data_IF_832684723458
#
_entry.id   IF_832684723458
#
_cell.length_a   1.000
_cell.length_b   1.000
_cell.length_c   1.000
_cell.angle_alpha   90.00
_cell.angle_beta   90.00
_cell.angle_gamma   90.00
#
_symmetry.space_group_name_H-M   'P 1'
#
loop_
_entity.id
_entity.type
_entity.pdbx_description
1 polymer ?
#
# COMPACT_ATOMS: atom_id res chain seq x y z
N UNK A 1 -40.54 8.50 -13.56
CA UNK A 1 -38.85 8.38 -13.13
C UNK A 1 -38.08 8.04 -14.44
N UNK A 2 -37.99 8.90 -14.81
CA UNK A 2 -37.21 8.74 -16.07
C UNK A 2 -35.65 8.39 -16.03
N UNK A 3 -35.36 7.40 -16.32
CA UNK A 3 -33.97 6.91 -16.72
C UNK A 3 -33.26 7.20 -17.62
N UNK A 4 -32.41 7.88 -17.33
CA UNK A 4 -31.65 8.50 -18.45
C UNK A 4 -30.39 7.67 -18.92
N UNK A 5 -31.40 6.78 -20.19
CA UNK A 5 -29.98 5.97 -20.83
C UNK A 5 -28.79 6.80 -21.12
N UNK A 6 -27.88 6.23 -20.83
CA UNK A 6 -26.41 7.05 -21.46
C UNK A 6 -26.09 6.53 -22.37
N UNK A 7 -25.71 6.98 -23.21
CA UNK A 7 -25.86 6.77 -24.73
C UNK A 7 -24.40 5.61 -24.80
N UNK A 8 -24.63 5.05 -25.46
CA UNK A 8 -23.30 3.44 -25.90
C UNK A 8 -21.72 4.62 -26.33
N UNK A 9 -22.10 5.49 -27.07
CA UNK A 9 -20.56 6.61 -27.20
C UNK A 9 -20.07 7.06 -25.69
N UNK A 10 -20.76 7.81 -25.06
CA UNK A 10 -20.72 8.42 -23.38
C UNK A 10 -19.89 7.58 -22.74
N UNK A 11 -20.28 5.85 -22.57
CA UNK A 11 -19.80 4.80 -22.38
C UNK A 11 -18.20 4.31 -22.44
N UNK A 12 -18.10 4.89 -23.90
CA UNK A 12 -16.89 4.41 -24.19
C UNK A 12 -15.97 5.53 -24.13
N UNK A 13 -16.72 6.84 -24.35
CA UNK A 13 -15.23 7.91 -24.30
C UNK A 13 -15.02 8.16 -22.69
N UNK A 14 -16.01 7.86 -21.78
CA UNK A 14 -15.57 7.36 -20.29
C UNK A 14 -15.02 6.27 -20.03
N UNK A 15 -14.87 5.25 -20.34
CA UNK A 15 -13.37 3.77 -20.44
C UNK A 15 -12.47 4.51 -20.81
N UNK A 16 -12.19 5.18 -22.29
CA UNK A 16 -11.32 5.87 -23.14
C UNK A 16 -10.74 6.74 -21.80
N UNK A 17 -10.95 7.62 -21.04
CA UNK A 17 -10.60 8.52 -20.60
C UNK A 17 -10.22 7.96 -19.40
N UNK A 18 -10.70 6.81 -18.31
CA UNK A 18 -10.25 6.77 -17.49
C UNK A 18 -8.79 5.44 -17.74
N UNK A 19 -8.63 4.70 -18.62
CA UNK A 19 -7.83 4.28 -19.66
C UNK A 19 -6.56 5.21 -19.63
N UNK A 20 -6.73 6.38 -20.17
CA UNK A 20 -5.63 7.54 -20.37
C UNK A 20 -4.74 7.99 -19.56
N UNK A 21 -6.23 8.16 -17.91
CA UNK A 21 -5.51 8.79 -16.70
C UNK A 21 -5.12 7.69 -15.74
N UNK A 22 -4.88 6.69 -16.13
CA UNK A 22 -4.45 5.44 -15.54
C UNK A 22 -2.80 5.25 -15.99
N UNK A 23 -2.50 5.44 -17.40
CA UNK A 23 -1.41 5.28 -18.13
C UNK A 23 -0.97 6.35 -17.70
N UNK A 24 -1.26 7.95 -17.60
CA UNK A 24 -0.76 8.40 -17.49
C UNK A 24 -0.04 9.26 -16.17
N UNK A 25 -1.10 8.27 -15.17
CA UNK A 25 -0.51 8.31 -13.90
C UNK A 25 1.09 7.15 -13.89
N UNK A 26 0.83 6.13 -14.03
CA UNK A 26 1.97 5.05 -14.22
C UNK A 26 3.14 5.57 -15.13
N UNK A 27 3.25 6.38 -16.15
CA UNK A 27 4.40 6.79 -16.94
C UNK A 27 4.92 7.90 -15.51
N UNK A 28 4.44 8.97 -14.73
CA UNK A 28 4.73 9.88 -13.90
C UNK A 28 5.11 8.71 -12.81
N UNK A 29 5.17 8.08 -12.49
CA UNK A 29 5.40 7.31 -11.21
C UNK A 29 6.76 6.39 -11.52
N UNK A 30 7.13 6.39 -13.02
CA UNK A 30 8.24 5.67 -13.65
C UNK A 30 9.13 6.50 -13.39
N UNK A 31 8.75 7.76 -14.22
CA UNK A 31 9.22 8.92 -13.99
C UNK A 31 10.35 9.07 -12.66
N UNK A 32 9.29 9.33 -11.70
CA UNK A 32 10.26 9.62 -10.44
C UNK A 32 10.71 8.82 -10.09
N UNK A 33 10.86 7.43 -10.21
CA UNK A 33 11.62 6.47 -9.62
C UNK A 33 12.87 6.19 -10.64
N UNK A 34 12.78 6.59 -11.80
CA UNK A 34 13.68 7.04 -12.43
C UNK A 34 15.15 8.01 -12.26
N UNK A 35 14.56 9.30 -12.10
CA UNK A 35 15.09 10.66 -11.48
C UNK A 35 15.23 10.73 -10.02
N UNK A 36 15.10 9.13 -8.97
CA UNK A 36 15.60 9.28 -7.99
C UNK A 36 16.96 8.26 -8.14
N UNK A 37 17.10 6.91 -9.14
CA UNK A 37 17.91 6.27 -9.67
C UNK A 37 19.17 7.14 -10.28
N UNK A 38 18.58 8.19 -10.74
CA UNK A 38 19.90 9.29 -11.62
C UNK A 38 20.34 9.75 -10.60
N UNK A 39 19.79 10.90 -9.39
CA UNK A 39 20.14 11.00 -8.45
C UNK A 39 20.97 10.24 -7.49
N UNK A 40 20.91 9.17 -6.92
CA UNK A 40 21.63 8.23 -6.40
C UNK A 40 23.20 7.82 -7.40
N UNK A 41 22.62 7.45 -8.40
CA UNK A 41 24.15 7.50 -9.46
C UNK A 41 25.00 8.20 -9.57
N UNK A 42 24.61 9.29 -9.53
CA UNK A 42 25.52 10.63 -9.57
C UNK A 42 26.08 10.63 -8.58
N UNK A 43 25.72 10.73 -7.23
CA UNK A 43 25.95 10.81 -5.91
C UNK A 43 27.06 9.62 -6.00
N UNK A 44 26.57 8.13 -6.48
CA UNK A 44 27.58 7.26 -6.21
C UNK A 44 29.13 7.50 -6.76
N UNK A 45 29.02 7.78 -7.86
CA UNK A 45 29.82 8.56 -9.09
C UNK A 45 30.52 9.98 -8.32
N UNK A 46 30.43 10.64 -7.39
CA UNK A 46 30.99 11.94 -7.04
C UNK A 46 31.97 11.11 -5.86
N UNK A 47 31.25 10.47 -5.08
CA UNK A 47 31.94 9.43 -4.30
C UNK A 47 32.92 8.21 -4.54
N UNK A 48 33.04 7.87 -5.85
CA UNK A 48 33.82 7.33 -6.27
C UNK A 48 33.52 5.92 -5.54
N UNK A 49 32.08 5.45 -5.33
CA UNK A 49 31.54 4.27 -4.82
C UNK A 49 30.55 3.38 -5.99
N UNK A 50 30.54 2.38 -5.88
CA UNK A 50 30.19 1.06 -6.45
C UNK A 50 28.51 1.18 -6.43
N UNK A 51 27.22 0.91 -6.84
CA UNK A 51 25.72 0.34 -6.15
C UNK A 51 26.18 -0.71 -5.68
N UNK A 52 26.60 -1.39 -4.69
CA UNK A 52 25.56 -2.56 -4.20
C UNK A 52 24.83 -3.59 -5.39
N UNK A 53 25.42 -5.10 -5.48
CA UNK A 53 24.73 -5.88 -6.57
C UNK A 53 23.14 -6.54 -5.69
N UNK A 54 22.40 -6.77 -6.95
CA UNK A 54 21.07 -6.88 -6.35
C UNK A 54 20.33 -7.70 -5.78
N UNK A 55 19.83 -7.62 -4.39
CA UNK A 55 19.46 -8.70 -3.71
C UNK A 55 19.10 -9.45 -4.00
N UNK A 56 19.66 -10.86 -3.13
CA UNK A 56 19.36 -12.14 -3.87
C UNK A 56 17.81 -12.50 -3.25
N UNK A 57 17.03 -13.27 -3.70
CA UNK A 57 15.96 -13.69 -4.12
C UNK A 57 15.60 -14.13 -2.37
N UNK A 58 17.11 -14.92 -1.77
CA UNK A 58 15.98 -14.70 -0.20
C UNK A 58 16.18 -13.66 0.76
N UNK A 59 17.40 -12.64 0.27
CA UNK A 59 17.27 -11.38 0.80
C UNK A 59 15.89 -10.78 0.37
N UNK A 60 15.80 -10.56 -1.03
CA UNK A 60 14.17 -10.09 -1.19
C UNK A 60 12.91 -10.52 -0.70
N UNK A 61 12.76 -11.65 -0.45
CA UNK A 61 11.44 -12.26 0.24
C UNK A 61 11.53 -12.02 1.98
N UNK A 62 12.90 -11.78 2.55
CA UNK A 62 12.92 -11.47 3.80
C UNK A 62 12.47 -10.17 3.82
N UNK A 63 13.11 -9.48 3.36
CA UNK A 63 13.02 -7.87 3.31
C UNK A 63 11.28 -7.29 3.33
N UNK A 64 11.28 -8.05 1.81
CA UNK A 64 9.48 -7.52 1.46
C UNK A 64 8.54 -8.06 2.26
N UNK A 65 8.52 -8.92 2.93
CA UNK A 65 7.61 -10.02 4.04
C UNK A 65 7.99 -8.50 5.72
N UNK A 66 9.16 -8.23 5.62
CA UNK A 66 9.03 -7.81 7.16
C UNK A 66 8.51 -6.22 6.70
N UNK A 67 8.60 -5.64 5.45
CA UNK A 67 8.20 -4.09 5.28
C UNK A 67 6.96 -4.51 4.77
N UNK A 68 6.50 -5.24 4.21
CA UNK A 68 4.59 -4.89 4.17
C UNK A 68 3.67 -5.86 4.80
N UNK A 69 4.36 -6.81 5.87
CA UNK A 69 3.28 -7.60 6.64
C UNK A 69 3.90 -7.50 7.83
N UNK A 70 5.44 -7.27 8.47
CA UNK A 70 5.63 -6.69 9.61
C UNK A 70 6.56 -8.05 10.26
N UNK A 71 6.60 -9.03 9.41
CA UNK A 71 7.19 -10.41 9.98
C UNK A 71 8.30 -11.54 9.14
N UNK A 72 9.05 -12.11 9.31
CA UNK A 72 9.42 -12.84 8.47
C UNK A 72 8.60 -14.46 8.01
N UNK A 73 8.96 -14.47 6.82
CA UNK A 73 8.24 -15.60 5.84
C UNK A 73 8.52 -17.07 6.68
N UNK A 74 7.65 -17.65 6.66
CA UNK A 74 7.24 -19.03 6.98
C UNK A 74 7.92 -20.00 6.26
N UNK A 75 8.51 -21.04 6.66
CA UNK A 75 9.01 -21.94 5.05
C UNK A 75 8.34 -22.31 4.50
N UNK A 76 7.10 -22.78 4.16
CA UNK A 76 6.00 -23.04 3.54
C UNK A 76 5.75 -21.68 2.67
N UNK A 77 5.70 -20.34 2.98
CA UNK A 77 6.20 -19.55 2.02
C UNK A 77 7.03 -19.37 0.89
N UNK A 78 8.44 -19.19 2.04
CA UNK A 78 9.39 -19.51 1.11
C UNK A 78 9.37 -20.53 -0.17
N UNK A 79 9.49 -22.01 0.27
CA UNK A 79 8.84 -22.72 -0.54
C UNK A 79 8.34 -22.66 -1.97
N UNK A 80 7.14 -22.19 -1.39
CA UNK A 80 5.48 -21.22 -2.54
C UNK A 80 6.61 -20.13 -3.20
N UNK A 81 7.22 -19.14 -3.27
CA UNK A 81 7.88 -18.43 -3.71
C UNK A 81 8.63 -19.24 -4.60
N UNK A 82 9.84 -20.01 -4.12
CA UNK A 82 10.61 -20.62 -4.82
C UNK A 82 10.79 -22.16 -6.11
N UNK A 83 9.15 -22.21 -5.43
CA UNK A 83 8.14 -23.13 -6.48
C UNK A 83 8.10 -21.92 -8.01
N UNK A 84 7.81 -21.16 -7.51
CA UNK A 84 7.09 -20.16 -8.91
C UNK A 84 8.20 -19.46 -9.61
N UNK A 85 8.23 -20.25 -10.90
CA UNK A 85 9.70 -20.07 -12.15
C UNK A 85 9.04 -18.75 -12.98
N UNK A 86 8.12 -18.29 -12.84
CA UNK A 86 7.60 -16.83 -13.62
C UNK A 86 8.91 -15.92 -13.19
N UNK A 87 9.05 -14.73 -14.39
CA UNK A 87 10.12 -13.74 -14.37
C UNK A 87 9.64 -12.50 -13.29
N UNK A 88 8.37 -12.80 -12.96
CA UNK A 88 7.46 -11.69 -12.17
C UNK A 88 7.31 -12.11 -10.63
N UNK A 89 7.47 -13.34 -10.81
CA UNK A 89 7.59 -13.78 -8.97
C UNK A 89 7.50 -12.98 -8.31
N UNK A 90 8.55 -11.53 -8.23
CA UNK A 90 8.98 -10.71 -7.24
C UNK A 90 7.78 -9.68 -6.87
N UNK A 91 7.47 -9.12 -8.12
CA UNK A 91 6.40 -8.58 -8.25
C UNK A 91 5.07 -8.92 -7.69
N UNK A 92 4.55 -10.23 -8.32
CA UNK A 92 3.39 -11.36 -7.84
C UNK A 92 3.77 -11.26 -6.14
N UNK A 93 4.45 -11.05 -5.46
CA UNK A 93 5.05 -11.56 -4.09
C UNK A 93 4.36 -10.45 -3.63
N UNK A 94 4.66 -9.38 -4.26
CA UNK A 94 4.21 -7.57 -3.38
C UNK A 94 3.27 -7.70 -3.62
N UNK A 95 2.39 -8.06 -4.65
CA UNK A 95 0.79 -7.56 -4.54
C UNK A 95 0.40 -8.71 -3.84
N UNK A 96 0.60 -10.12 -3.59
CA UNK A 96 0.10 -10.83 -2.80
C UNK A 96 -0.03 -10.74 -1.05
N UNK A 97 1.20 -9.70 -0.84
CA UNK A 97 1.12 -9.50 0.36
C UNK A 97 0.71 -8.23 0.73
N UNK A 98 0.50 -7.41 0.17
CA UNK A 98 -0.89 -6.04 0.18
C UNK A 98 -1.92 -6.12 0.01
N UNK A 99 -2.14 -7.63 -0.69
CA UNK A 99 -3.51 -7.82 -0.68
C UNK A 99 -3.96 -8.57 0.76
N UNK A 100 -3.11 -8.91 1.32
CA UNK A 100 -3.00 -9.66 2.21
C UNK A 100 -3.59 -9.06 3.94
N UNK A 101 -4.39 -9.96 4.80
CA UNK A 101 -4.64 -9.40 5.87
C UNK A 101 -3.90 -8.65 6.81
N UNK A 102 -2.32 -9.63 6.82
CA UNK A 102 -1.49 -9.34 7.31
C UNK A 102 -0.61 -7.98 6.96
N UNK A 103 -0.79 -7.53 5.56
CA UNK A 103 -0.78 -5.88 5.76
C UNK A 103 -1.44 -4.91 6.27
N UNK A 104 -2.76 -5.08 5.85
CA UNK A 104 -4.03 -4.68 7.25
C UNK A 104 -3.75 -4.54 8.49
N UNK A 105 -2.94 -5.77 9.28
CA UNK A 105 -2.35 -5.78 10.78
C UNK A 105 -1.49 -4.81 11.01
N UNK A 106 -0.33 -4.92 10.18
CA UNK A 106 1.13 -4.24 10.17
C UNK A 106 0.97 -2.52 10.04
N UNK A 107 0.58 -2.37 8.77
CA UNK A 107 0.01 -0.85 8.64
C UNK A 107 -1.24 -0.44 10.03
N UNK A 108 -2.14 -1.36 10.29
CA UNK A 108 -2.99 -0.90 11.26
C UNK A 108 -1.46 -0.55 12.75
N UNK A 109 -1.01 -1.17 12.84
CA UNK A 109 -0.06 -1.25 13.93
C UNK A 109 0.88 0.09 14.27
N UNK A 110 1.67 -0.20 13.20
CA UNK A 110 2.48 1.50 12.25
C UNK A 110 1.64 2.75 12.22
N UNK A 111 0.48 2.72 12.24
CA UNK A 111 -0.59 4.39 12.38
C UNK A 111 -0.93 4.47 13.60
N UNK A 112 -1.03 3.31 14.71
CA UNK A 112 -1.80 3.19 15.63
C UNK A 112 -0.64 3.98 16.47
N UNK A 113 0.69 3.43 16.28
CA UNK A 113 2.28 3.97 16.71
C UNK A 113 2.16 5.39 16.65
N UNK A 114 2.15 5.94 15.40
CA UNK A 114 1.84 7.50 15.20
C UNK A 114 0.87 7.94 15.36
N UNK A 115 -0.55 7.69 15.50
CA UNK A 115 -1.62 8.09 16.31
C UNK A 115 -1.58 7.94 17.76
N UNK A 116 -0.64 7.12 18.09
CA UNK A 116 -1.00 6.97 19.52
C UNK A 116 -2.20 6.48 20.20
N UNK A 117 -2.35 5.63 19.36
CA UNK A 117 -3.57 4.77 20.01
C UNK A 117 -3.70 4.21 20.92
N UNK A 118 -4.22 4.01 22.02
CA UNK A 118 -4.06 3.28 23.23
C UNK A 118 -5.40 2.40 23.84
N UNK A 119 -5.20 1.93 24.22
CA UNK A 119 -6.33 1.06 24.67
C UNK A 119 -6.51 1.47 26.41
N UNK A 120 -7.37 2.12 26.14
CA UNK A 120 -7.99 2.84 27.52
C UNK A 120 -8.52 1.56 28.44
N UNK A 121 -8.56 1.01 29.54
CA UNK A 121 -9.22 -0.21 30.24
C UNK A 121 -10.64 0.61 30.55
N UNK A 122 -10.59 1.79 30.86
CA UNK A 122 -11.85 2.53 31.45
C UNK A 122 -12.73 2.70 30.11
N UNK A 123 -12.25 2.74 28.68
CA UNK A 123 -13.07 3.09 27.83
C UNK A 123 -12.83 2.17 26.71
N UNK A 124 -13.16 0.92 26.82
CA UNK A 124 -12.56 -0.25 25.96
C UNK A 124 -13.58 -0.16 24.99
N UNK A 125 -15.14 0.23 25.30
CA UNK A 125 -15.96 0.67 23.95
C UNK A 125 -15.93 1.60 22.86
N UNK A 126 -15.15 2.33 23.07
CA UNK A 126 -14.81 4.03 22.77
C UNK A 126 -13.36 3.46 21.92
N UNK A 127 -12.86 3.07 22.00
CA UNK A 127 -11.02 2.81 21.50
C UNK A 127 -11.67 1.94 20.39
N UNK A 128 -12.10 0.72 21.02
CA UNK A 128 -12.56 -0.16 20.13
C UNK A 128 -13.39 0.26 18.48
N UNK A 129 -14.57 1.46 18.84
CA UNK A 129 -15.15 2.25 17.41
C UNK A 129 -13.93 2.76 16.45
N UNK A 130 -12.72 3.32 16.68
CA UNK A 130 -12.26 3.83 16.23
C UNK A 130 -10.90 2.88 15.55
N UNK A 131 -10.51 2.00 16.27
CA UNK A 131 -9.98 1.03 15.81
C UNK A 131 -10.44 0.32 14.88
N UNK A 132 -11.74 -0.44 14.80
CA UNK A 132 -12.63 -0.66 14.08
C UNK A 132 -13.06 0.34 12.60
N UNK A 133 -13.11 1.33 12.75
CA UNK A 133 -12.83 2.51 11.54
C UNK A 133 -11.63 2.15 11.06
N UNK A 134 -10.75 2.41 11.60
CA UNK A 134 -9.13 2.91 10.97
C UNK A 134 -8.82 1.16 10.12
N UNK A 135 -9.38 0.73 10.46
CA UNK A 135 -9.09 -0.53 10.09
C UNK A 135 -9.92 -0.92 8.87
N UNK A 136 -11.08 -0.57 8.76
CA UNK A 136 -12.14 -0.44 7.43
C UNK A 136 -11.41 0.95 6.46
N UNK A 137 -10.74 1.75 6.72
CA UNK A 137 -10.28 2.37 5.56
C UNK A 137 -8.71 1.59 5.15
N UNK A 138 -8.34 1.44 6.44
CA UNK A 138 -7.24 0.62 5.61
C UNK A 138 -7.15 -0.58 4.61
N UNK A 139 -8.47 -1.73 4.80
CA UNK A 139 -8.87 -2.88 4.23
C UNK A 139 -9.73 -2.02 2.65
N UNK A 140 -9.87 -1.18 2.64
CA UNK A 140 -10.50 -0.76 1.86
C UNK A 140 -9.86 0.07 1.10
N UNK A 141 -8.65 -0.11 1.20
CA UNK A 141 -7.54 0.95 0.41
C UNK A 141 -7.80 2.64 0.55
N UNK A 142 -8.61 3.27 1.13
CA UNK A 142 -8.46 4.71 1.20
C UNK A 142 -7.37 5.61 1.13
N UNK A 143 -7.65 6.79 0.50
CA UNK A 143 -6.49 7.68 -0.06
C UNK A 143 -6.13 8.22 1.94
N UNK A 144 -4.58 8.70 1.99
CA UNK A 144 -4.47 9.23 3.49
C UNK A 144 -4.64 10.39 3.38
N UNK A 145 -5.18 10.95 3.25
CA UNK A 145 -5.50 12.60 2.86
C UNK A 145 -7.00 12.57 3.15
N UNK A 146 -8.13 11.35 2.36
CA UNK A 146 -9.51 11.34 2.95
C UNK A 146 -9.36 10.90 4.26
N UNK A 147 -8.28 9.97 4.67
CA UNK A 147 -8.54 9.25 6.26
C UNK A 147 -8.07 10.29 7.32
N UNK A 148 -7.11 11.25 6.86
CA UNK A 148 -7.00 12.28 7.61
C UNK A 148 -7.56 13.57 7.82
N UNK A 149 -8.65 13.76 6.62
CA UNK A 149 -9.50 15.05 6.18
C UNK A 149 -10.84 14.26 7.53
N UNK A 150 -11.53 13.25 7.12
CA UNK A 150 -12.27 12.46 8.00
C UNK A 150 -11.68 12.50 9.94
N UNK A 151 -10.75 12.42 10.19
CA UNK A 151 -9.89 12.43 11.10
C UNK A 151 -10.13 13.87 12.05
N UNK A 152 -9.92 14.94 11.36
CA UNK A 152 -9.90 16.49 11.45
C UNK A 152 -11.26 17.08 11.54
N UNK A 153 -12.39 16.76 11.01
CA UNK A 153 -13.22 17.02 10.77
C UNK A 153 -14.57 16.09 11.43
N UNK A 154 -14.09 15.33 11.39
CA UNK A 154 -15.18 14.36 12.92
C UNK A 154 -16.16 15.05 14.02
N UNK A 155 -17.19 15.32 13.94
CA UNK A 155 -17.83 15.61 15.02
C UNK A 155 -18.61 14.53 15.75
N UNK A 156 -18.98 14.72 16.98
CA UNK A 156 -19.75 13.76 18.14
C UNK A 156 -18.76 13.75 19.48
N UNK A 157 -19.62 12.49 19.77
CA UNK A 157 -19.03 12.24 21.24
C UNK A 157 -18.54 10.77 20.34
N UNK A 158 -17.48 10.03 21.18
CA UNK A 158 -16.75 9.32 21.13
C UNK A 158 -17.69 8.15 22.11
N UNK A 159 -18.74 7.40 20.97
CA UNK A 159 -19.46 5.92 21.32
C UNK A 159 -20.73 6.15 21.35
N UNK A 160 -21.40 7.27 20.57
CA UNK A 160 -22.54 7.08 20.12
C UNK A 160 -22.70 6.69 18.39
#
# INVERSE_FOLDING_TARGET
MSTTQISTACRILLLVLIIATTHAQAENMSNASARIDEIVTVDLKKHELQPNPPASDIQFVRRVYLDVIGRIPTSGELQRFFAETSKDRRAKLIDQLLESPGHESHMFNWLGDMLRVKDDYYRIGKTYTFHAWLKSQLRENRPWDEIVYDMLTAEGRLGE
#
